data_IF_791075801625
#
_entry.id   IF_791075801625
#
_cell.length_a   1.000
_cell.length_b   1.000
_cell.length_c   1.000
_cell.angle_alpha   90.00
_cell.angle_beta   90.00
_cell.angle_gamma   90.00
#
_symmetry.space_group_name_H-M   'P 1'
#
loop_
_entity.id
_entity.type
_entity.pdbx_description
1 polymer ?
#
# COMPACT_ATOMS: atom_id res chain seq x y z
N UNK A 1 -14.75 9.18 -23.35
CA UNK A 1 -13.60 8.16 -22.26
C UNK A 1 -15.51 7.01 -22.47
N UNK A 2 -16.02 6.41 -22.74
CA UNK A 2 -16.70 6.03 -22.56
C UNK A 2 -16.59 4.10 -22.01
N UNK A 3 -17.33 3.98 -20.73
CA UNK A 3 -16.96 2.99 -19.74
C UNK A 3 -17.82 1.71 -20.62
N UNK A 4 -16.69 0.55 -21.21
CA UNK A 4 -17.07 -0.78 -22.15
C UNK A 4 -18.13 -1.36 -20.74
N UNK A 5 -18.36 -1.61 -20.04
CA UNK A 5 -19.67 -2.26 -18.88
C UNK A 5 -20.88 -1.27 -18.44
N UNK A 6 -20.69 -0.01 -18.26
CA UNK A 6 -21.83 0.70 -18.23
C UNK A 6 -22.36 1.57 -19.33
N UNK A 7 -22.03 1.67 -20.20
CA UNK A 7 -22.04 2.73 -21.22
C UNK A 7 -22.38 3.59 -21.19
N UNK A 8 -21.84 4.25 -20.06
CA UNK A 8 -21.78 5.84 -19.55
C UNK A 8 -20.60 6.48 -20.63
N UNK A 9 -21.09 7.46 -20.82
CA UNK A 9 -20.39 8.52 -21.95
C UNK A 9 -19.83 9.79 -21.24
N UNK A 10 -18.38 9.87 -20.99
CA UNK A 10 -18.01 10.87 -20.24
C UNK A 10 -16.77 12.01 -20.93
N UNK A 11 -17.49 13.14 -20.99
CA UNK A 11 -16.69 13.88 -22.53
C UNK A 11 -15.94 14.90 -21.12
N UNK A 12 -14.60 14.91 -21.86
CA UNK A 12 -13.26 15.24 -20.67
C UNK A 12 -12.99 16.99 -21.31
N UNK A 13 -14.53 17.38 -20.17
CA UNK A 13 -14.04 18.94 -20.07
C UNK A 13 -13.45 19.37 -19.05
N UNK A 14 -12.20 20.53 -19.11
CA UNK A 14 -11.30 20.97 -18.88
C UNK A 14 -11.99 20.92 -16.98
N UNK A 15 -12.66 21.47 -16.58
CA UNK A 15 -13.20 21.39 -15.19
C UNK A 15 -13.13 19.85 -14.79
N UNK A 16 -13.24 19.07 -15.29
CA UNK A 16 -13.32 17.65 -14.99
C UNK A 16 -11.88 17.03 -14.70
N UNK A 17 -10.93 17.69 -16.01
CA UNK A 17 -10.13 17.31 -15.76
C UNK A 17 -9.19 18.00 -14.75
N UNK A 18 -9.20 19.17 -14.52
CA UNK A 18 -8.24 19.42 -13.54
C UNK A 18 -9.20 19.53 -12.40
N UNK A 19 -10.04 18.88 -11.73
CA UNK A 19 -10.78 18.21 -10.77
C UNK A 19 -9.79 16.86 -10.43
N UNK A 20 -9.83 15.87 -11.50
CA UNK A 20 -9.35 14.35 -11.46
C UNK A 20 -7.65 14.66 -11.03
N UNK A 21 -7.21 15.90 -11.96
CA UNK A 21 -6.05 16.44 -11.32
C UNK A 21 -5.73 16.57 -10.06
N UNK A 22 -6.19 17.41 -9.42
CA UNK A 22 -6.12 17.84 -7.90
C UNK A 22 -6.53 16.53 -7.06
N UNK A 23 -7.37 15.96 -7.68
CA UNK A 23 -8.04 14.53 -6.48
C UNK A 23 -6.75 13.55 -6.51
N UNK A 24 -5.79 13.57 -8.11
CA UNK A 24 -4.61 12.33 -8.16
C UNK A 24 -3.61 13.30 -6.95
N UNK A 25 -3.32 14.52 -7.25
CA UNK A 25 -2.58 15.10 -6.68
C UNK A 25 -2.54 14.49 -5.11
N UNK A 26 -3.80 14.88 -3.97
CA UNK A 26 -4.14 14.84 -2.99
C UNK A 26 -3.97 13.32 -2.47
N UNK A 27 -4.73 12.59 -3.42
CA UNK A 27 -4.40 11.06 -3.41
C UNK A 27 -2.96 10.57 -3.39
N UNK A 28 -2.35 11.35 -3.68
CA UNK A 28 -0.65 10.75 -4.07
C UNK A 28 -0.26 11.23 -3.01
N UNK A 29 -0.18 12.79 -2.75
CA UNK A 29 0.64 13.40 -1.36
C UNK A 29 0.43 12.82 0.04
N UNK A 30 -0.99 12.61 0.54
CA UNK A 30 -1.07 11.94 2.17
C UNK A 30 -0.60 11.14 2.41
N UNK A 31 -0.66 10.08 1.81
CA UNK A 31 -0.23 8.48 1.89
C UNK A 31 1.72 8.57 1.97
N UNK A 32 1.80 9.36 0.75
CA UNK A 32 3.52 9.28 0.59
C UNK A 32 3.80 10.34 2.04
N UNK A 33 3.66 11.19 2.43
CA UNK A 33 3.94 12.16 3.36
C UNK A 33 3.75 10.81 4.63
N UNK A 34 2.84 10.59 4.58
CA UNK A 34 2.53 9.12 6.27
C UNK A 34 3.36 8.24 5.99
N UNK A 35 3.35 7.57 5.00
CA UNK A 35 4.83 6.64 4.73
C UNK A 35 5.97 7.06 5.30
N UNK A 36 6.54 8.33 4.89
CA UNK A 36 7.85 8.61 4.72
C UNK A 36 7.53 9.17 6.19
N UNK A 37 6.74 10.05 7.46
CA UNK A 37 7.01 10.19 8.62
C UNK A 37 6.73 9.20 9.25
N UNK A 38 6.39 8.15 9.11
CA UNK A 38 6.02 7.14 9.77
C UNK A 38 7.15 6.16 10.04
N UNK A 39 7.68 5.88 8.87
CA UNK A 39 9.04 5.29 8.75
C UNK A 39 10.23 6.03 9.62
N UNK A 40 10.12 7.28 9.11
CA UNK A 40 11.16 8.19 9.74
C UNK A 40 11.50 7.95 11.83
N UNK A 41 10.10 8.44 11.87
CA UNK A 41 9.72 8.28 13.04
C UNK A 41 10.32 6.48 14.14
N UNK A 42 9.85 5.82 13.15
CA UNK A 42 10.43 4.67 13.94
C UNK A 42 11.68 4.30 13.84
N UNK A 43 12.57 4.36 12.99
CA UNK A 43 14.04 4.52 12.58
C UNK A 43 14.41 5.35 13.55
N UNK A 44 13.79 6.38 14.11
CA UNK A 44 14.20 7.20 15.12
C UNK A 44 14.48 6.48 16.24
N UNK A 45 13.27 5.97 16.49
CA UNK A 45 13.22 5.01 17.91
C UNK A 45 13.78 3.20 18.01
N UNK A 46 14.37 3.52 16.73
CA UNK A 46 15.27 1.80 16.44
C UNK A 46 16.40 2.15 16.13
N UNK A 47 17.97 2.43 16.67
CA UNK A 47 18.97 2.76 16.32
C UNK A 47 19.80 1.38 15.66
N UNK A 48 19.58 0.41 15.88
CA UNK A 48 20.12 -0.78 15.32
C UNK A 48 19.39 -1.02 13.87
N UNK A 49 18.37 -0.81 13.81
CA UNK A 49 17.82 -1.13 12.38
C UNK A 49 18.01 -0.21 11.48
N UNK A 50 18.41 1.54 12.22
CA UNK A 50 18.87 2.42 10.95
C UNK A 50 20.37 2.29 11.07
N UNK A 51 21.20 1.76 11.84
CA UNK A 51 22.63 1.35 11.08
C UNK A 51 22.46 0.53 9.96
N UNK A 52 21.55 -0.86 10.39
CA UNK A 52 21.51 -1.66 9.11
C UNK A 52 21.23 -1.18 8.06
N UNK A 53 20.08 -0.34 7.72
CA UNK A 53 19.48 0.26 6.57
C UNK A 53 20.78 1.70 5.85
N UNK A 54 21.69 1.95 6.84
CA UNK A 54 22.97 2.87 6.73
C UNK A 54 23.82 2.06 5.69
N UNK A 55 24.59 0.72 6.20
CA UNK A 55 24.98 -0.20 5.66
C UNK A 55 24.56 -0.75 4.16
N UNK A 56 23.31 -0.88 4.22
CA UNK A 56 22.69 -1.28 2.80
C UNK A 56 23.28 -0.11 1.52
N UNK A 57 22.38 1.18 2.58
CA UNK A 57 22.94 2.16 1.35
C UNK A 57 23.86 2.63 0.78
N UNK A 58 25.06 2.30 1.58
CA UNK A 58 26.64 2.90 1.91
C UNK A 58 26.95 1.71 1.20
N UNK A 59 26.72 0.34 1.26
CA UNK A 59 27.19 -0.53 0.51
C UNK A 59 26.57 -0.70 -1.47
N UNK A 60 25.23 -0.12 -1.20
CA UNK A 60 25.20 0.16 -2.73
C UNK A 60 25.25 1.05 -3.33
N UNK A 61 25.98 2.44 -2.48
CA UNK A 61 26.74 3.59 -3.55
C UNK A 61 27.99 3.13 -3.89
N UNK A 62 28.57 2.20 -2.87
CA UNK A 62 29.96 1.76 -3.26
C UNK A 62 29.98 1.35 -4.65
N UNK A 63 29.05 -0.43 -4.83
CA UNK A 63 28.84 -0.93 -5.75
C UNK A 63 28.76 -0.32 -6.82
N UNK A 64 27.84 1.00 -6.58
CA UNK A 64 27.57 1.40 -7.74
C UNK A 64 28.46 2.80 -8.53
N UNK A 65 29.51 2.71 -7.69
CA UNK A 65 30.50 4.04 -8.03
C UNK A 65 29.63 5.64 -7.87
N UNK A 66 28.71 5.82 -6.50
CA UNK A 66 27.85 7.21 -6.56
C UNK A 66 27.10 7.00 -7.77
N UNK A 67 26.87 6.55 -8.42
CA UNK A 67 25.79 6.17 -9.79
C UNK A 67 24.38 5.74 -9.16
N UNK A 68 23.58 6.99 -8.62
CA UNK A 68 22.16 6.34 -7.93
C UNK A 68 21.10 6.09 -9.59
N UNK A 69 21.02 4.95 -9.86
CA UNK A 69 19.61 4.78 -10.83
C UNK A 69 18.94 4.52 -9.71
N UNK A 70 17.16 4.38 -10.54
CA UNK A 70 16.18 4.32 -10.24
C UNK A 70 16.21 2.88 -9.63
N UNK A 71 16.69 1.60 -10.99
CA UNK A 71 17.31 0.00 -10.74
C UNK A 71 17.76 -0.06 -9.13
N UNK A 72 18.75 1.02 -9.16
CA UNK A 72 19.36 0.50 -8.10
C UNK A 72 19.05 0.71 -6.37
N UNK A 73 17.87 1.76 -6.55
CA UNK A 73 17.37 1.98 -5.43
C UNK A 73 15.91 0.73 -5.01
N UNK A 74 15.63 0.20 -6.26
CA UNK A 74 15.02 -1.13 -6.29
C UNK A 74 15.96 -2.24 -5.85
N UNK A 75 17.00 -2.32 -5.89
CA UNK A 75 17.76 -3.11 -5.32
C UNK A 75 18.38 -3.25 -3.79
N UNK A 76 17.52 -2.09 -3.69
CA UNK A 76 17.75 -1.85 -1.73
C UNK A 76 16.40 -2.67 -0.92
N UNK A 77 16.60 -3.83 -0.56
CA UNK A 77 16.01 -5.38 0.02
C UNK A 77 15.63 -4.53 1.26
N UNK A 78 16.44 -4.20 2.24
CA UNK A 78 16.62 -3.80 3.95
C UNK A 78 15.78 -2.73 3.47
N UNK A 79 15.25 -1.64 2.81
CA UNK A 79 14.43 -0.08 2.91
C UNK A 79 13.06 -0.75 2.43
N UNK A 80 13.09 -1.69 1.64
CA UNK A 80 11.59 -1.59 1.33
C UNK A 80 11.10 -2.66 2.74
N UNK A 81 11.91 -3.64 3.03
CA UNK A 81 11.42 -4.64 4.27
C UNK A 81 11.04 -3.44 5.69
N UNK A 82 11.83 -2.08 5.80
CA UNK A 82 11.52 -0.81 6.51
C UNK A 82 10.34 -0.17 6.21
N UNK A 83 9.79 0.02 5.59
CA UNK A 83 9.07 0.85 4.96
C UNK A 83 7.99 -0.17 4.59
N UNK A 84 7.55 -1.31 4.29
CA UNK A 84 6.48 -2.37 4.55
C UNK A 84 6.37 -2.32 5.70
N UNK A 85 7.07 -2.76 7.21
CA UNK A 85 6.75 -2.69 8.18
C UNK A 85 6.38 -1.73 8.72
N UNK A 86 7.15 -0.37 8.42
CA UNK A 86 6.43 1.12 8.94
C UNK A 86 4.84 1.25 8.42
N UNK A 87 4.41 0.91 7.29
CA UNK A 87 3.19 1.10 6.62
C UNK A 87 2.52 -0.44 7.52
N UNK A 88 2.48 -1.53 7.16
CA UNK A 88 1.35 -2.07 8.61
C UNK A 88 1.47 -1.55 9.71
N UNK A 89 2.48 -0.99 10.21
CA UNK A 89 1.99 -0.48 11.86
C UNK A 89 1.15 0.80 11.71
N UNK A 90 1.47 1.61 10.76
CA UNK A 90 0.98 2.84 10.44
C UNK A 90 0.43 3.46 9.16
N UNK A 91 -0.70 2.70 8.57
CA UNK A 91 -1.45 2.41 7.43
C UNK A 91 -2.48 4.09 7.25
N UNK A 92 -1.79 4.39 6.04
CA UNK A 92 -2.27 5.47 5.53
C UNK A 92 -4.12 5.38 5.20
N UNK A 93 -4.71 4.32 5.68
CA UNK A 93 -5.64 3.77 5.07
C UNK A 93 -6.42 2.95 5.79
N UNK A 94 -7.33 2.84 7.27
CA UNK A 94 -7.17 2.00 8.10
C UNK A 94 -8.35 1.78 7.99
N UNK A 95 -9.21 1.79 7.28
CA UNK A 95 -10.26 1.01 7.05
C UNK A 95 -11.36 1.69 5.83
N UNK A 96 -11.17 0.78 4.73
CA UNK A 96 -11.75 0.25 3.75
C UNK A 96 -13.63 0.57 3.58
N UNK A 97 -14.28 0.77 3.03
CA UNK A 97 -15.68 1.44 3.27
C UNK A 97 -16.17 0.76 1.84
N UNK A 98 -17.11 -0.37 1.53
CA UNK A 98 -17.81 -0.23 0.41
C UNK A 98 -19.60 -0.82 0.60
N UNK A 99 -20.06 -0.11 -0.65
CA UNK A 99 -21.85 0.04 -0.20
C UNK A 99 -22.36 -1.14 -1.64
N UNK A 100 -23.06 -2.22 -0.81
CA UNK A 100 -23.50 -3.05 -1.73
C UNK A 100 -24.84 -2.42 -2.46
N UNK A 101 -24.23 -2.73 -3.73
CA UNK A 101 -25.23 -1.92 -5.12
C UNK A 101 -26.64 -2.85 -5.44
N UNK A 102 -26.59 -4.18 -5.04
CA UNK A 102 -27.50 -5.37 -5.43
C UNK A 102 -27.27 -6.43 -4.16
N UNK A 103 -28.46 -6.52 -3.90
CA UNK A 103 -29.04 -8.02 -3.11
C UNK A 103 -27.56 -9.04 -3.75
N UNK A 104 -27.07 -9.93 -3.00
CA UNK A 104 -26.09 -10.62 -3.23
C UNK A 104 -25.48 -11.20 -2.05
N UNK A 105 -25.09 -12.16 -2.52
CA UNK A 105 -24.34 -13.44 -1.69
C UNK A 105 -23.03 -13.63 -1.18
N UNK A 106 -22.69 -13.59 -0.07
CA UNK A 106 -20.72 -13.57 -0.18
C UNK A 106 -20.71 -14.88 -0.80
N UNK A 107 -19.18 -15.27 -1.39
CA UNK A 107 -19.45 -16.35 -1.93
C UNK A 107 -18.47 -17.23 -0.78
N UNK A 108 -17.56 -16.38 0.10
CA UNK A 108 -16.74 -17.02 1.44
C UNK A 108 -18.70 -16.80 2.37
N UNK A 109 -18.98 -18.29 3.00
CA UNK A 109 -19.77 -18.22 4.38
C UNK A 109 -21.15 -18.29 3.90
N UNK A 110 -21.76 -17.83 2.52
CA UNK A 110 -22.97 -17.57 1.92
C UNK A 110 -24.28 -17.01 2.32
N UNK A 111 -22.93 -15.36 3.29
CA UNK A 111 -24.11 -14.84 3.69
C UNK A 111 -24.76 -13.80 2.88
N UNK A 112 -26.02 -13.63 3.23
CA UNK A 112 -26.72 -12.68 2.11
C UNK A 112 -27.12 -11.34 2.81
N UNK A 113 -26.14 -10.25 1.88
CA UNK A 113 -26.01 -8.88 1.78
C UNK A 113 -27.24 -8.19 0.93
N UNK A 114 -28.03 -7.51 1.72
CA UNK A 114 -29.36 -6.68 1.09
C UNK A 114 -28.35 -5.31 0.29
N UNK A 115 -29.11 -4.73 -0.42
CA UNK A 115 -29.17 -3.74 -1.53
C UNK A 115 -28.41 -2.71 -0.86
N UNK A 116 -27.54 -1.60 -0.33
CA UNK A 116 -27.17 -0.58 0.44
C UNK A 116 -26.75 -0.89 2.16
N UNK A 117 -26.48 -2.07 2.28
CA UNK A 117 -25.83 -2.21 3.14
C UNK A 117 -24.48 -2.08 3.30
N UNK A 118 -23.38 -1.21 3.86
CA UNK A 118 -22.47 -0.86 4.39
C UNK A 118 -21.44 -1.81 4.60
N UNK A 119 -20.23 -2.38 3.84
CA UNK A 119 -19.25 -3.39 4.67
C UNK A 119 -18.32 -2.47 4.80
N UNK A 120 -17.35 -2.94 6.07
CA UNK A 120 -16.27 -2.46 6.79
C UNK A 120 -15.32 -3.48 6.68
N UNK A 121 -13.82 -2.83 5.96
CA UNK A 121 -12.50 -4.34 6.15
C UNK A 121 -11.69 -3.07 6.63
N UNK A 122 -11.41 -3.59 7.98
CA UNK A 122 -10.72 -2.89 8.80
C UNK A 122 -9.07 -3.66 9.10
N UNK A 123 -8.49 -2.35 8.10
CA UNK A 123 -7.18 -3.04 7.31
C UNK A 123 -6.19 -2.74 8.66
N UNK A 124 -6.39 -1.53 9.61
CA UNK A 124 -5.62 -1.56 10.93
C UNK A 124 -5.77 -2.82 11.77
N UNK A 125 -6.77 -3.60 11.85
CA UNK A 125 -7.17 -4.57 12.63
C UNK A 125 -6.46 -5.25 12.17
N UNK A 126 -6.70 -6.00 11.03
CA UNK A 126 -5.86 -7.06 10.39
C UNK A 126 -4.43 -7.19 10.23
N UNK A 127 -4.16 -5.97 9.92
CA UNK A 127 -2.27 -5.83 10.51
C UNK A 127 -2.00 -5.81 12.46
N UNK A 128 -2.77 -5.73 12.67
CA UNK A 128 -2.28 -5.93 14.44
C UNK A 128 -2.76 -7.04 15.30
N UNK A 129 -3.49 -7.93 14.28
CA UNK A 129 -4.36 -9.52 14.52
C UNK A 129 -2.96 -10.18 14.87
N UNK A 130 -2.79 -10.80 16.38
CA UNK A 130 -1.43 -11.74 16.57
C UNK A 130 -1.31 -13.03 15.79
N UNK A 131 -2.71 -13.43 15.29
CA UNK A 131 -2.75 -14.74 14.65
C UNK A 131 -2.30 -14.72 13.62
N UNK A 132 -1.96 -13.62 12.91
CA UNK A 132 -1.75 -13.24 11.36
C UNK A 132 0.43 -12.53 11.44
N UNK A 133 -0.07 -11.63 12.47
CA UNK A 133 1.61 -10.74 12.99
C UNK A 133 1.96 -11.34 14.23
N UNK A 134 2.67 -12.27 14.81
CA UNK A 134 3.00 -12.67 16.08
C UNK A 134 3.59 -11.49 16.47
N UNK A 135 3.47 -11.14 17.58
CA UNK A 135 4.11 -9.41 18.35
C UNK A 135 3.65 -8.73 17.62
N UNK A 136 2.70 -8.09 17.15
CA UNK A 136 1.85 -7.43 16.35
C UNK A 136 2.81 -5.31 16.28
N UNK A 137 2.91 -5.29 17.95
CA UNK A 137 2.83 -4.40 18.31
C UNK A 137 4.41 -3.86 18.07
N UNK A 138 5.42 -5.21 17.96
CA UNK A 138 7.33 -4.97 17.75
C UNK A 138 7.38 -4.61 15.99
N UNK A 139 8.15 -3.33 16.04
CA UNK A 139 8.68 -3.44 14.84
C UNK A 139 9.70 -3.94 14.80
N UNK A 140 9.65 -4.69 13.07
CA UNK A 140 10.58 -6.04 12.93
C UNK A 140 10.62 -5.51 11.64
N UNK A 141 11.34 -5.32 10.38
CA UNK A 141 11.47 -5.54 9.32
C UNK A 141 11.89 -7.21 8.80
N UNK A 142 12.37 -8.32 9.88
CA UNK A 142 12.78 -9.22 9.29
C UNK A 142 11.34 -10.06 8.85
N UNK A 143 10.49 -9.66 9.13
CA UNK A 143 8.88 -10.18 8.50
C UNK A 143 8.89 -10.12 6.93
N UNK A 144 8.78 -9.03 6.71
CA UNK A 144 9.33 -9.20 5.31
C UNK A 144 10.16 -9.83 4.08
N UNK A 145 10.84 -10.72 5.20
CA UNK A 145 12.05 -11.59 4.26
C UNK A 145 11.72 -12.75 3.18
N UNK A 146 12.52 -12.51 2.22
CA UNK A 146 12.48 -13.12 0.74
C UNK A 146 11.81 -14.59 0.43
N UNK A 147 10.12 -14.67 -0.11
CA UNK A 147 9.55 -15.13 -0.22
C UNK A 147 7.82 -14.86 -0.25
N UNK A 148 7.90 -13.58 0.09
CA UNK A 148 6.62 -12.32 -0.21
C UNK A 148 6.83 -11.41 -1.23
N UNK A 149 6.47 -12.19 -2.91
CA UNK A 149 7.01 -10.73 -3.82
C UNK A 149 7.00 -9.29 -3.15
N UNK A 150 7.02 -8.52 -3.66
CA UNK A 150 7.45 -6.72 -3.44
C UNK A 150 6.25 -6.56 -3.11
N UNK A 151 5.99 -5.94 -1.52
CA UNK A 151 5.00 -5.86 -1.45
C UNK A 151 4.97 -4.27 -0.91
N UNK A 152 4.86 -3.79 -2.77
CA UNK A 152 3.92 -3.18 -2.73
C UNK A 152 2.67 -3.12 -1.92
N UNK A 153 2.51 -2.64 -0.85
CA UNK A 153 0.97 -2.18 0.18
C UNK A 153 0.07 -2.98 0.14
N UNK A 154 -0.32 -3.49 -1.54
CA UNK A 154 -1.48 -4.18 -1.80
C UNK A 154 -1.22 -5.88 -1.25
N UNK A 155 -0.23 -6.81 -1.43
CA UNK A 155 -0.49 -8.05 -2.08
C UNK A 155 -0.96 -9.05 -0.61
N UNK A 156 -0.68 -8.50 0.83
CA UNK A 156 -1.83 -9.53 1.52
C UNK A 156 -3.60 -8.67 1.39
N UNK A 157 -3.20 -7.79 0.65
CA UNK A 157 -4.24 -6.73 0.62
C UNK A 157 -5.70 -7.10 -0.87
N UNK A 158 -4.49 -8.07 -1.50
CA UNK A 158 -4.66 -8.09 -2.81
C UNK A 158 -6.16 -9.14 -3.44
N UNK A 159 -6.28 -9.99 -2.33
CA UNK A 159 -7.36 -11.19 -2.49
C UNK A 159 -8.77 -10.49 -2.36
N UNK A 160 -8.43 -9.29 -1.56
CA UNK A 160 -9.77 -7.92 -1.00
C UNK A 160 -10.02 -7.06 -1.96
N UNK A 161 -8.81 -6.58 -2.78
CA UNK A 161 -8.38 -5.06 -3.19
C UNK A 161 -8.65 -5.22 -4.26
N UNK A 162 -8.12 -6.09 -4.89
CA UNK A 162 -7.94 -6.34 -6.58
C UNK A 162 -9.16 -6.57 -7.18
N UNK A 163 -10.19 -5.21 -6.92
CA UNK A 163 -11.28 -4.78 -7.92
C UNK A 163 -11.12 -3.57 -8.93
N UNK A 164 -11.62 -2.81 -9.29
CA UNK A 164 -12.22 -1.61 -10.07
C UNK A 164 -11.18 -0.42 -9.31
N UNK A 165 -10.86 -0.39 -8.30
CA UNK A 165 -10.64 0.82 -7.36
C UNK A 165 -8.82 0.52 -7.11
N UNK A 166 -7.88 -0.09 -7.83
CA UNK A 166 -6.60 0.08 -7.45
C UNK A 166 -6.52 1.37 -7.52
N UNK A 167 -5.11 1.37 -7.31
CA UNK A 167 -4.22 2.91 -7.19
C UNK A 167 -3.43 2.46 -8.99
N UNK A 168 -3.59 3.61 -10.37
CA UNK A 168 -3.12 3.39 -11.34
C UNK A 168 -1.64 4.26 -11.03
N UNK A 169 -0.80 3.41 -11.80
CA UNK A 169 0.45 4.11 -11.97
C UNK A 169 2.09 3.09 -10.98
N UNK A 170 1.68 2.18 -10.98
CA UNK A 170 2.29 1.04 -10.27
C UNK A 170 3.39 0.59 -10.85
N UNK A 171 4.66 0.42 -11.55
CA UNK A 171 5.43 -0.51 -12.26
C UNK A 171 5.46 -1.26 -11.75
N UNK A 172 5.24 -2.42 -12.85
CA UNK A 172 5.31 -3.64 -12.35
C UNK A 172 6.65 -4.12 -12.90
N UNK A 173 7.55 -4.37 -11.64
CA UNK A 173 8.39 -4.81 -11.19
C UNK A 173 8.57 -6.52 -11.42
N UNK A 174 9.14 -6.58 -12.56
CA UNK A 174 8.64 -8.80 -12.49
C UNK A 174 9.60 -9.17 -11.81
#
# INVERSE_FOLDING_TARGET
MRDPQTGYEMEPTTGLLSAQALFFFTAGVEPCANAIFSTLVLLCRHPKILEKVHQEIDEHFEKHKNNITYDVICEMEYVDKVLSEALRLFPPIGLLTRQCCQDTVLPVGNVKVAKGTKMFTPIYEIHNDPKIYPDPEVFDPERFSKGVGPMMIFTCHSEWVTGRVSAPGMPSCK
#
